data_IF_806673613693
#
_entry.id   IF_806673613693
#
_cell.length_a   1.000
_cell.length_b   1.000
_cell.length_c   1.000
_cell.angle_alpha   90.00
_cell.angle_beta   90.00
_cell.angle_gamma   90.00
#
_symmetry.space_group_name_H-M   'P 1'
#
loop_
_entity.id
_entity.type
_entity.pdbx_description
1 polymer ?
#
# COMPACT_ATOMS: atom_id res chain seq x y z
N UNK A 1 -17.43 10.21 2.50
CA UNK A 1 -17.13 9.08 2.08
C UNK A 1 -15.50 8.46 2.93
N UNK A 2 -15.45 7.18 3.15
CA UNK A 2 -14.33 6.65 4.07
C UNK A 2 -13.66 6.54 3.17
N UNK A 3 -11.88 7.45 3.77
CA UNK A 3 -10.82 7.28 2.84
C UNK A 3 -10.39 5.85 2.98
N UNK A 4 -9.49 5.19 2.04
CA UNK A 4 -9.04 4.06 1.81
C UNK A 4 -7.29 4.45 1.58
N UNK A 5 -6.63 3.81 2.09
CA UNK A 5 -5.13 4.36 1.98
C UNK A 5 -4.14 2.60 1.62
N UNK A 6 -3.88 2.31 1.03
CA UNK A 6 -3.31 0.83 0.52
C UNK A 6 -1.70 1.41 0.72
N UNK A 7 -0.91 0.44 1.82
CA UNK A 7 0.63 0.28 2.17
C UNK A 7 1.05 -0.96 1.49
N UNK A 8 1.55 -1.12 0.06
CA UNK A 8 2.59 -2.09 -0.57
C UNK A 8 3.52 -1.70 -0.08
N UNK A 9 4.50 -3.04 -0.39
CA UNK A 9 5.96 -3.23 -0.53
C UNK A 9 6.41 -4.79 -0.36
N UNK A 10 7.41 -4.81 -0.16
CA UNK A 10 8.14 -6.23 -0.55
C UNK A 10 8.11 -6.93 1.22
N UNK A 11 7.78 -7.97 1.34
CA UNK A 11 7.78 -8.65 2.42
C UNK A 11 9.33 -8.29 3.25
N UNK A 12 8.97 -7.70 4.42
CA UNK A 12 10.38 -7.48 5.19
C UNK A 12 10.92 -5.73 4.71
N UNK A 13 10.13 -5.14 4.42
CA UNK A 13 10.37 -3.90 3.73
C UNK A 13 9.95 -2.84 4.57
N UNK A 14 9.31 -3.29 5.87
CA UNK A 14 9.01 -1.88 6.83
C UNK A 14 7.66 -1.46 6.48
N UNK A 15 7.25 -2.17 6.20
CA UNK A 15 5.67 -1.75 5.80
C UNK A 15 5.09 -1.20 7.45
N UNK A 16 5.15 -2.57 7.96
CA UNK A 16 4.24 -2.14 9.91
C UNK A 16 5.14 -1.27 10.64
N UNK A 17 6.02 -1.05 10.23
CA UNK A 17 7.25 -0.20 11.04
C UNK A 17 6.31 1.04 10.71
N UNK A 18 6.13 1.46 9.52
CA UNK A 18 5.88 2.69 8.87
C UNK A 18 4.83 2.85 9.20
N UNK A 19 3.26 1.84 9.18
CA UNK A 19 1.94 2.06 9.68
C UNK A 19 2.16 1.89 11.07
N UNK A 20 3.16 1.99 12.16
CA UNK A 20 2.76 2.38 13.44
C UNK A 20 3.28 4.32 13.71
N UNK A 21 3.99 4.80 12.91
CA UNK A 21 4.22 6.08 12.80
C UNK A 21 2.97 6.69 12.17
N UNK A 22 2.56 6.01 11.31
CA UNK A 22 1.50 6.91 10.27
C UNK A 22 0.22 6.96 11.19
N UNK A 23 -0.35 5.89 11.26
CA UNK A 23 -1.60 5.61 12.40
C UNK A 23 -1.92 6.62 13.73
N UNK A 24 0.05 6.51 14.31
CA UNK A 24 -0.06 7.23 15.09
C UNK A 24 -0.47 8.56 15.04
N UNK A 25 0.36 9.14 13.90
CA UNK A 25 -0.33 10.65 13.00
C UNK A 25 -1.45 11.05 13.03
N UNK A 26 -2.14 10.17 12.46
CA UNK A 26 -3.95 9.88 12.41
C UNK A 26 -4.57 10.09 13.39
N UNK A 27 -4.50 9.21 14.44
CA UNK A 27 -4.30 9.65 15.71
C UNK A 27 -4.75 10.89 16.45
N UNK A 28 -3.57 11.44 16.27
CA UNK A 28 -3.02 12.98 16.60
C UNK A 28 -3.90 13.34 16.03
N UNK A 29 -4.32 13.43 15.13
CA UNK A 29 -5.46 14.32 14.23
C UNK A 29 -6.81 14.14 14.39
N UNK A 30 -7.05 13.27 15.42
CA UNK A 30 -8.26 13.02 16.06
C UNK A 30 -9.41 11.85 14.92
N UNK A 31 -8.64 11.37 14.30
CA UNK A 31 -8.94 10.45 12.81
C UNK A 31 -9.43 9.32 13.87
N UNK A 32 -10.59 8.31 13.00
CA UNK A 32 -10.64 7.49 13.69
C UNK A 32 -10.47 6.29 12.59
N UNK A 33 -9.79 5.11 12.84
CA UNK A 33 -8.75 4.42 11.65
C UNK A 33 -9.09 3.19 12.08
N UNK A 34 -9.21 2.15 11.04
CA UNK A 34 -9.15 0.87 11.29
C UNK A 34 -7.84 0.04 9.63
N UNK A 35 -6.94 -0.42 10.49
CA UNK A 35 -6.35 -1.31 9.88
C UNK A 35 -6.81 -2.77 9.67
N UNK A 36 -6.60 -2.86 8.19
CA UNK A 36 -7.25 -4.33 7.60
C UNK A 36 -5.69 -5.01 7.02
N UNK A 37 -5.70 -5.94 8.11
CA UNK A 37 -4.46 -7.04 7.00
C UNK A 37 -5.18 -7.57 6.26
N UNK A 38 -4.09 -7.87 4.72
CA UNK A 38 -5.16 -8.93 3.99
C UNK A 38 -3.73 -10.27 3.58
N UNK A 39 -4.20 -10.75 4.22
CA UNK A 39 -3.03 -11.94 4.33
C UNK A 39 -3.97 -13.30 4.15
N UNK A 40 -2.65 -14.17 3.03
CA UNK A 40 -3.27 -15.57 2.90
C UNK A 40 -2.95 -16.56 3.73
N UNK A 41 -1.91 -15.96 4.70
CA UNK A 41 -1.66 -16.87 5.59
C UNK A 41 -2.36 -17.43 6.82
N UNK A 42 -1.79 -18.40 7.18
CA UNK A 42 -2.85 -19.20 8.47
C UNK A 42 -2.29 -18.49 9.60
N UNK A 43 -1.17 -17.99 9.99
CA UNK A 43 -0.53 -17.25 11.49
C UNK A 43 -0.49 -15.80 10.91
N UNK A 44 -1.20 -14.49 11.03
CA UNK A 44 -0.83 -13.35 10.98
C UNK A 44 0.58 -12.83 12.14
N UNK A 45 1.30 -12.59 11.88
CA UNK A 45 2.91 -12.11 12.85
C UNK A 45 2.36 -10.89 12.89
N UNK A 46 1.76 -9.91 11.96
CA UNK A 46 2.11 -8.68 11.54
C UNK A 46 0.82 -8.56 12.17
N UNK A 47 0.06 -8.76 12.54
CA UNK A 47 -1.03 -8.76 13.57
C UNK A 47 -1.39 -8.06 14.66
N UNK A 48 0.31 -9.94 15.17
CA UNK A 48 0.25 -9.14 17.00
C UNK A 48 1.60 -8.17 17.24
N UNK A 49 2.61 -7.70 15.95
CA UNK A 49 3.21 -6.45 16.22
C UNK A 49 2.60 -4.92 16.15
N UNK A 50 1.07 -5.22 15.49
CA UNK A 50 0.55 -4.13 15.61
C UNK A 50 -0.76 -3.57 16.58
N UNK A 51 -0.58 -5.05 17.42
CA UNK A 51 -2.06 -5.25 18.69
C UNK A 51 -1.80 -3.85 19.79
N UNK A 52 -0.43 -2.69 19.86
CA UNK A 52 -0.63 -1.91 20.71
C UNK A 52 -0.79 -0.87 20.02
N UNK A 53 -1.54 -0.72 18.83
CA UNK A 53 -2.06 0.66 18.19
C UNK A 53 -3.33 0.89 18.56
N UNK A 54 -4.17 -0.65 18.92
CA UNK A 54 -5.52 -0.84 18.68
C UNK A 54 -5.89 0.20 20.31
N UNK A 55 -6.91 0.94 20.00
CA UNK A 55 -7.55 1.45 21.15
C UNK A 55 -8.76 2.22 20.69
N UNK A 56 -9.42 3.01 21.22
CA UNK A 56 -10.83 3.44 21.34
C UNK A 56 -10.68 4.44 19.60
N UNK A 57 -9.95 4.74 19.30
CA UNK A 57 -9.74 5.37 18.10
C UNK A 57 -9.29 4.20 16.68
N UNK A 58 -8.57 3.67 16.85
CA UNK A 58 -8.10 2.49 15.71
C UNK A 58 -8.32 1.46 16.35
N UNK A 59 -8.84 0.78 14.90
CA UNK A 59 -9.33 -1.13 15.04
C UNK A 59 -8.67 -2.14 14.27
N UNK A 60 -8.42 -2.85 14.91
CA UNK A 60 -7.27 -3.77 14.01
C UNK A 60 -8.68 -5.20 13.12
N UNK A 61 -8.65 -4.88 11.74
CA UNK A 61 -9.10 -6.36 11.07
C UNK A 61 -8.22 -6.97 10.39
N UNK A 62 -8.98 -8.18 10.09
CA UNK A 62 -8.02 -9.43 9.70
C UNK A 62 -8.94 -9.99 8.29
N UNK A 63 -8.44 -10.33 6.86
CA UNK A 63 -8.97 -10.91 6.09
C UNK A 63 -7.96 -12.17 6.33
N UNK A 64 -8.21 -13.79 6.43
CA UNK A 64 -7.32 -14.15 7.18
C UNK A 64 -7.91 -15.87 6.30
N UNK A 65 -7.57 -16.85 5.54
CA UNK A 65 -8.21 -17.98 5.08
C UNK A 65 -7.71 -18.32 4.09
N UNK A 66 -7.25 -19.82 4.06
CA UNK A 66 -6.97 -21.04 3.03
C UNK A 66 -8.12 -21.02 2.25
N UNK A 67 -7.86 -20.52 1.18
CA UNK A 67 -8.99 -20.76 -0.19
C UNK A 67 -8.12 -20.54 -1.29
N UNK A 68 -9.21 -20.63 -2.86
CA UNK A 68 -8.97 -20.47 -3.77
C UNK A 68 -9.19 -18.20 -3.86
N UNK A 69 -8.43 -17.86 -5.26
CA UNK A 69 -8.41 -16.50 -4.76
C UNK A 69 -9.33 -15.87 -5.05
N UNK A 70 -10.88 -16.64 -5.33
CA UNK A 70 -12.12 -15.86 -5.81
C UNK A 70 -12.63 -15.93 -4.03
N UNK A 71 -11.87 -17.22 -3.34
CA UNK A 71 -12.90 -16.86 -1.89
C UNK A 71 -12.34 -15.98 -1.28
N UNK A 72 -10.96 -15.53 -1.26
CA UNK A 72 -9.79 -14.58 -0.63
C UNK A 72 -10.63 -13.55 -1.13
N UNK A 73 -10.94 -12.75 -2.25
CA UNK A 73 -11.43 -11.83 -2.63
C UNK A 73 -12.91 -11.60 -2.42
N UNK A 74 -13.73 -12.59 -2.19
CA UNK A 74 -15.01 -12.22 -1.70
C UNK A 74 -15.44 -12.03 -0.06
N UNK A 75 -14.28 -12.58 0.85
CA UNK A 75 -13.68 -12.45 2.08
C UNK A 75 -13.39 -10.68 2.18
N UNK A 76 -12.72 -10.44 1.31
CA UNK A 76 -11.74 -8.61 1.77
C UNK A 76 -13.44 -7.84 1.27
N UNK A 77 -14.06 -8.41 0.04
CA UNK A 77 -14.93 -7.42 -0.51
C UNK A 77 -16.17 -7.27 1.16
N UNK A 78 -16.34 -8.47 1.73
CA UNK A 78 -17.47 -8.83 3.09
C UNK A 78 -16.83 -8.32 4.03
N UNK A 79 -15.52 -7.88 4.38
CA UNK A 79 -15.00 -7.04 5.54
C UNK A 79 -14.78 -5.85 4.96
N UNK A 80 -14.65 -5.25 4.08
CA UNK A 80 -14.81 -3.61 3.71
C UNK A 80 -16.64 -3.34 3.44
N UNK A 81 -17.29 -4.56 3.44
CA UNK A 81 -18.68 -3.99 3.84
C UNK A 81 -18.96 -3.66 5.32
N UNK A 82 -18.57 -5.18 6.07
CA UNK A 82 -18.72 -4.76 7.34
C UNK A 82 -18.33 -3.15 8.01
N UNK A 83 -16.72 -3.19 7.77
CA UNK A 83 -16.24 -2.22 8.22
C UNK A 83 -16.82 -0.52 7.41
N UNK A 84 -17.60 -0.46 6.34
CA UNK A 84 -18.41 0.64 5.89
C UNK A 84 -19.27 1.06 6.91
N UNK A 85 -20.43 -0.32 7.41
CA UNK A 85 -20.71 0.56 8.01
C UNK A 85 -20.58 0.97 9.50
N UNK A 86 -19.33 0.58 9.89
CA UNK A 86 -18.71 1.14 11.55
C UNK A 86 -18.19 2.73 11.27
N UNK A 87 -18.35 3.39 10.18
CA UNK A 87 -18.09 5.00 9.75
C UNK A 87 -16.52 5.63 10.36
N UNK A 88 -16.01 4.60 9.81
CA UNK A 88 -14.23 5.33 10.31
C UNK A 88 -14.09 6.14 9.34
N UNK A 89 -12.95 7.27 9.65
CA UNK A 89 -12.46 7.97 8.71
C UNK A 89 -11.70 7.56 7.78
N UNK A 90 -11.13 6.67 7.64
CA UNK A 90 -10.07 5.78 7.21
C UNK A 90 -9.99 4.90 7.58
N UNK A 91 -9.35 3.92 6.39
CA UNK A 91 -9.29 2.16 6.44
C UNK A 91 -8.15 2.14 5.54
N UNK A 92 -6.93 1.62 6.34
CA UNK A 92 -5.59 1.49 5.87
C UNK A 92 -5.54 -0.20 5.51
N UNK A 93 -5.18 -0.55 4.72
CA UNK A 93 -4.68 -1.87 3.92
C UNK A 93 -3.43 -2.36 3.93
N UNK A 94 -2.73 -3.24 4.66
CA UNK A 94 -1.53 -3.87 4.61
C UNK A 94 -1.69 -5.23 4.04
N UNK A 95 -1.73 -5.21 2.19
CA UNK A 95 -1.68 -6.60 2.07
C UNK A 95 -0.09 -7.43 2.33
N UNK A 96 -0.76 -8.64 2.52
CA UNK A 96 0.61 -9.47 2.49
C UNK A 96 1.52 -9.94 1.01
N UNK A 97 2.74 -9.54 1.37
CA UNK A 97 3.05 -10.68 -0.09
C UNK A 97 3.33 -9.82 -1.19
N UNK A 98 2.97 -10.89 -2.43
CA UNK A 98 2.90 -10.42 -3.52
C UNK A 98 0.82 -10.30 -3.90
N UNK A 99 0.61 -8.97 -3.90
CA UNK A 99 -0.83 -8.22 -3.90
C UNK A 99 -1.10 -7.92 -5.35
N UNK A 100 -2.58 -8.02 -5.49
CA UNK A 100 -2.66 -7.56 -7.14
C UNK A 100 -3.27 -6.44 -6.38
N UNK A 101 -2.52 -5.35 -7.28
CA UNK A 101 -3.14 -4.20 -7.18
C UNK A 101 -4.42 -3.57 -8.20
N UNK A 102 -4.57 -4.24 -9.16
CA UNK A 102 -6.05 -4.18 -9.90
C UNK A 102 -6.79 -4.77 -9.22
N UNK A 103 -6.83 -5.73 -8.29
CA UNK A 103 -8.00 -6.21 -7.61
C UNK A 103 -8.76 -5.32 -6.71
N UNK A 104 -7.69 -4.54 -6.22
CA UNK A 104 -7.92 -3.28 -5.23
C UNK A 104 -8.68 -2.43 -5.57
N UNK A 105 -8.43 -2.48 -7.17
CA UNK A 105 -8.91 -1.15 -7.41
C UNK A 105 -10.57 -1.30 -7.67
N UNK A 106 -10.35 -2.64 -8.40
CA UNK A 106 -11.58 -3.20 -9.21
C UNK A 106 -12.90 -3.39 -8.08
N UNK A 107 -12.66 -4.22 -6.64
CA UNK A 107 -12.83 -4.04 -5.43
C UNK A 107 -14.27 -3.19 -4.86
N UNK A 108 -12.80 -2.06 -4.90
CA UNK A 108 -13.60 -0.76 -4.42
C UNK A 108 -14.06 -0.13 -5.49
N UNK A 109 -14.86 -0.40 -6.94
CA UNK A 109 -15.24 0.32 -7.53
C UNK A 109 -16.73 -0.50 -7.69
N UNK A 110 -16.86 -1.39 -7.23
CA UNK A 110 -17.89 -2.79 -7.22
C UNK A 110 -19.06 -1.71 -6.37
N UNK A 111 -20.65 -1.62 -6.29
CA UNK A 111 -21.45 -1.53 -5.30
C UNK A 111 -21.38 -2.59 -4.40
N UNK A 112 -21.44 -2.41 -3.24
CA UNK A 112 -21.73 -1.09 -2.49
C UNK A 112 -20.49 0.30 -2.25
N UNK A 113 -19.62 -0.45 -2.32
CA UNK A 113 -17.87 0.15 -1.60
C UNK A 113 -17.76 1.76 -2.62
N UNK A 114 -18.45 1.16 -3.84
CA UNK A 114 -17.96 2.73 -4.47
C UNK A 114 -18.45 4.01 -4.26
N UNK A 115 -19.88 4.03 -3.68
CA UNK A 115 -20.50 4.88 -2.70
C UNK A 115 -20.03 5.08 -1.65
N UNK A 116 -19.54 4.42 -1.09
CA UNK A 116 -19.42 4.42 0.74
C UNK A 116 -17.52 4.87 0.91
N UNK A 117 -16.52 4.34 -0.07
CA UNK A 117 -15.03 4.79 -0.04
C UNK A 117 -14.83 5.54 -0.95
N UNK A 118 -13.81 5.84 -0.69
CA UNK A 118 -12.44 6.85 -2.20
C UNK A 118 -11.24 6.33 -1.51
N UNK A 119 -10.48 6.46 -2.54
CA UNK A 119 -9.14 5.67 -2.40
C UNK A 119 -8.48 6.83 -2.15
N UNK A 120 -7.75 6.86 -1.34
CA UNK A 120 -7.20 8.43 -0.50
C UNK A 120 -5.46 8.17 -0.71
N UNK A 121 -4.60 7.82 -0.34
CA UNK A 121 -3.12 7.29 -0.40
C UNK A 121 -3.00 5.88 -0.91
N UNK A 122 -1.49 5.78 -2.00
CA UNK A 122 -1.09 4.87 -1.83
C UNK A 122 0.57 4.93 -1.30
N UNK A 123 0.78 4.31 -1.08
CA UNK A 123 2.33 3.88 -0.27
C UNK A 123 2.96 2.62 -0.68
N UNK A 124 4.09 2.65 -1.34
CA UNK A 124 4.57 1.47 -1.93
C UNK A 124 6.40 2.22 -0.60
N UNK A 125 6.53 1.05 0.12
CA UNK A 125 7.17 1.04 1.10
C UNK A 125 8.78 0.21 0.01
N UNK A 126 10.06 0.77 0.00
CA UNK A 126 11.14 0.44 -0.73
C UNK A 126 12.23 0.51 0.07
N UNK A 127 12.60 -0.88 0.88
CA UNK A 127 14.10 -1.31 1.53
C UNK A 127 15.21 -0.29 0.76
N UNK A 128 15.59 0.51 1.07
CA UNK A 128 17.06 1.26 0.83
C UNK A 128 17.92 0.44 0.14
N UNK A 129 18.04 -0.57 0.41
CA UNK A 129 18.78 -1.87 0.33
C UNK A 129 18.36 -3.03 -0.71
N UNK A 130 17.34 -2.60 -1.33
CA UNK A 130 16.56 -3.77 -2.16
C UNK A 130 17.21 -4.34 -3.29
N UNK A 131 17.79 -5.89 -3.48
CA UNK A 131 18.18 -6.07 -4.86
C UNK A 131 17.34 -6.82 -5.16
N UNK A 132 17.25 -6.66 -6.93
CA UNK A 132 15.90 -7.22 -7.68
C UNK A 132 16.48 -8.13 -8.60
N UNK A 133 16.37 -9.59 -7.59
CA UNK A 133 17.20 -10.67 -8.89
C UNK A 133 17.17 -11.25 -9.74
N UNK A 134 15.27 -11.11 -9.94
CA UNK A 134 14.26 -11.55 -10.99
C UNK A 134 13.92 -10.87 -11.59
N UNK A 135 13.13 -11.60 -12.65
CA UNK A 135 11.97 -10.45 -13.16
C UNK A 135 10.15 -10.53 -12.80
N UNK A 136 10.45 -11.56 -11.96
CA UNK A 136 9.20 -11.14 -11.03
C UNK A 136 9.02 -10.18 -9.88
N UNK A 137 10.10 -10.54 -9.46
CA UNK A 137 10.52 -9.42 -8.22
C UNK A 137 10.55 -8.18 -9.05
N UNK A 138 11.06 -7.43 -10.09
CA UNK A 138 11.30 -6.56 -11.06
C UNK A 138 9.58 -6.44 -11.51
N UNK A 139 8.82 -7.19 -11.91
CA UNK A 139 7.10 -6.97 -12.13
C UNK A 139 5.77 -6.05 -10.93
N UNK A 140 6.53 -7.17 -9.68
CA UNK A 140 5.66 -6.74 -8.28
C UNK A 140 5.66 -5.11 -8.28
N UNK A 141 7.33 -4.81 -8.02
CA UNK A 141 7.56 -3.76 -7.54
C UNK A 141 7.33 -3.02 -8.49
N UNK A 142 7.22 -3.18 -9.75
CA UNK A 142 7.06 -1.67 -11.09
C UNK A 142 5.44 -1.51 -10.50
N UNK A 143 4.49 -2.59 -10.49
CA UNK A 143 3.12 -2.48 -10.61
C UNK A 143 3.18 -1.89 -9.41
N UNK A 144 3.30 -2.04 -8.13
CA UNK A 144 3.30 -1.24 -7.02
C UNK A 144 3.49 0.10 -7.23
N UNK A 145 5.04 0.36 -8.00
CA UNK A 145 5.22 1.65 -7.89
C UNK A 145 4.31 2.76 -9.03
N UNK A 146 3.88 1.87 -10.09
CA UNK A 146 3.17 2.41 -10.99
C UNK A 146 1.65 3.14 -10.44
N UNK A 147 1.05 2.22 -9.59
CA UNK A 147 -0.54 2.67 -8.92
C UNK A 147 0.36 4.28 -8.18
N UNK A 148 1.23 4.06 -6.86
CA UNK A 148 1.57 4.77 -5.65
C UNK A 148 1.77 6.22 -5.72
N UNK A 149 1.12 7.04 -4.97
CA UNK A 149 1.40 8.50 -4.57
C UNK A 149 2.75 9.00 -4.51
N UNK A 150 3.27 7.56 -3.93
CA UNK A 150 4.41 7.79 -2.73
C UNK A 150 5.15 6.94 -2.69
N UNK A 151 6.50 6.81 -2.92
CA UNK A 151 7.35 5.50 -2.71
C UNK A 151 8.35 6.24 -1.49
N UNK A 152 8.14 5.20 -0.43
CA UNK A 152 8.75 5.38 0.57
C UNK A 152 10.19 4.81 1.20
N UNK A 153 11.10 5.22 1.21
CA UNK A 153 12.26 4.64 1.20
C UNK A 153 12.63 4.13 3.09
N UNK A 154 12.88 3.29 2.99
CA UNK A 154 12.76 2.62 4.57
C UNK A 154 14.59 2.06 4.52
N UNK A 155 14.89 1.88 6.08
CA UNK A 155 16.13 1.42 5.99
C UNK A 155 17.94 2.46 5.51
N UNK A 156 17.44 3.59 5.22
CA UNK A 156 17.96 4.39 5.00
C UNK A 156 19.38 4.39 6.23
N UNK A 157 20.71 4.50 5.45
CA UNK A 157 21.99 4.62 6.06
C UNK A 157 23.12 5.28 5.68
N UNK A 158 23.76 5.87 6.08
CA UNK A 158 25.20 6.50 5.41
C UNK A 158 25.34 6.00 4.24
N UNK A 159 25.35 4.54 3.99
CA UNK A 159 25.92 3.82 3.09
C UNK A 159 24.92 3.84 1.87
N UNK A 160 23.59 3.92 2.31
CA UNK A 160 22.88 4.16 1.23
C UNK A 160 22.63 5.14 -0.08
N UNK A 161 22.62 4.56 -1.39
CA UNK A 161 23.07 5.24 -2.83
C UNK A 161 21.98 5.73 -2.91
N UNK A 162 21.26 6.51 -2.96
CA UNK A 162 19.99 7.17 -3.61
C UNK A 162 19.65 7.16 -4.85
N UNK A 163 20.71 7.54 -5.31
CA UNK A 163 20.61 8.00 -6.96
C UNK A 163 20.72 6.44 -7.51
N UNK A 164 21.89 5.63 -7.29
CA UNK A 164 21.07 3.83 -7.85
C UNK A 164 19.62 3.10 -7.57
N UNK A 165 19.48 3.57 -6.47
CA UNK A 165 18.32 3.45 -5.62
C UNK A 165 17.39 3.71 -6.86
N UNK A 166 17.42 5.06 -6.99
CA UNK A 166 16.10 5.68 -7.83
C UNK A 166 16.26 4.90 -9.54
N UNK A 167 17.68 4.91 -9.80
CA UNK A 167 17.75 4.12 -11.13
C UNK A 167 17.50 3.16 -11.26
N UNK A 168 17.05 1.80 -10.13
CA UNK A 168 16.48 0.80 -10.08
C UNK A 168 15.20 0.91 -10.16
N UNK A 169 15.07 1.68 -9.42
CA UNK A 169 13.34 1.58 -9.32
C UNK A 169 12.32 2.44 -10.62
N UNK A 170 13.10 3.03 -11.60
CA UNK A 170 13.01 3.95 -13.22
C UNK A 170 13.23 2.55 -13.90
N UNK A 171 14.24 1.56 -13.70
CA UNK A 171 13.93 0.57 -14.22
C UNK A 171 13.09 -0.52 -14.70
N UNK A 172 12.76 -0.54 -13.10
CA UNK A 172 11.59 -1.32 -12.87
C UNK A 172 9.89 -0.81 -13.51
N UNK A 173 9.59 0.42 -13.46
CA UNK A 173 8.92 0.87 -13.98
C UNK A 173 8.93 0.97 -15.97
N UNK A 174 10.00 1.08 -16.37
CA UNK A 174 10.58 0.86 -17.59
C UNK A 174 9.77 -0.41 -18.36
N UNK A 175 10.42 -1.32 -17.24
CA UNK A 175 10.35 -2.84 -17.50
C UNK A 175 8.55 -3.30 -17.92
N UNK A 176 7.84 -2.84 -17.73
CA UNK A 176 5.72 -2.62 -17.55
C UNK A 176 6.07 -1.36 -18.70
N UNK A 177 6.85 -0.60 -19.19
CA UNK A 177 6.16 0.14 -19.92
C UNK A 177 5.66 2.00 -19.53
N UNK A 178 5.89 1.70 -18.01
CA UNK A 178 5.82 2.89 -17.49
C UNK A 178 6.85 3.93 -17.80
N UNK A 179 6.33 5.43 -18.67
CA UNK A 179 7.75 5.96 -18.60
C UNK A 179 7.68 7.03 -17.64
N UNK A 180 6.87 7.19 -16.87
CA UNK A 180 6.56 8.52 -15.74
C UNK A 180 7.97 8.07 -14.41
N UNK A 181 8.90 8.97 -14.50
CA UNK A 181 9.72 8.83 -13.67
C UNK A 181 9.33 8.98 -12.31
N UNK A 182 9.87 8.08 -10.96
CA UNK A 182 9.45 8.15 -9.76
C UNK A 182 9.98 9.15 -9.07
N UNK A 183 11.69 9.73 -9.79
CA UNK A 183 11.98 10.80 -8.97
C UNK A 183 11.32 11.57 -7.84
N UNK A 184 10.36 12.36 -8.41
CA UNK A 184 9.65 13.70 -7.21
C UNK A 184 8.55 12.72 -6.52
N UNK A 185 8.61 11.33 -7.34
CA UNK A 185 7.39 10.65 -5.92
C UNK A 185 8.06 10.04 -4.87
N UNK A 186 9.88 9.98 -4.75
CA UNK A 186 10.05 9.40 -3.99
C UNK A 186 10.13 10.71 -2.44
N UNK A 187 10.10 9.59 -1.13
CA UNK A 187 9.99 10.17 0.11
C UNK A 187 11.41 9.32 0.67
N UNK A 188 12.42 9.88 0.78
CA UNK A 188 13.86 9.47 1.34
C UNK A 188 13.72 9.66 2.68
N UNK A 189 13.66 9.71 3.92
CA UNK A 189 13.64 10.34 5.61
C UNK A 189 13.46 8.79 6.36
N UNK A 190 14.61 8.58 7.56
CA UNK A 190 14.70 7.80 8.42
C UNK A 190 13.32 8.08 9.10
N UNK A 191 12.83 6.83 9.26
CA UNK A 191 11.39 6.98 10.10
C UNK A 191 11.26 7.63 11.58
N UNK A 192 12.31 6.92 11.87
CA UNK A 192 12.79 8.04 13.32
C UNK A 192 12.63 9.61 13.82
N UNK A 193 12.82 9.54 11.70
CA UNK A 193 12.87 11.42 11.86
C UNK A 193 12.02 12.30 10.99
N UNK A 194 10.49 11.61 10.94
CA UNK A 194 9.38 11.83 10.41
C UNK A 194 8.98 12.44 10.90
N UNK A 195 8.25 14.01 10.76
CA UNK A 195 7.17 14.79 11.28
C UNK A 195 6.03 14.65 11.20
N UNK A 196 5.19 15.80 11.52
CA UNK A 196 4.13 15.80 10.89
C UNK A 196 3.98 16.87 10.33
N UNK A 197 4.52 17.58 9.51
CA UNK A 197 4.69 18.29 8.15
C UNK A 197 4.65 17.31 7.56
N UNK A 198 6.01 16.47 7.61
CA UNK A 198 5.90 15.36 6.43
C UNK A 198 4.50 14.55 6.31
N UNK A 199 4.39 13.82 7.46
CA UNK A 199 2.96 13.14 7.34
C UNK A 199 1.73 14.12 6.43
N UNK A 200 1.38 15.00 7.05
CA UNK A 200 0.90 16.09 6.03
C UNK A 200 1.35 16.39 4.78
N UNK A 201 2.46 16.52 4.45
CA UNK A 201 2.72 16.27 2.59
C UNK A 201 1.80 14.63 2.37
N UNK A 202 2.66 13.87 2.91
CA UNK A 202 2.45 12.44 2.67
C UNK A 202 0.64 12.42 2.07
N UNK A 203 -0.04 12.83 3.30
CA UNK A 203 -1.53 12.66 2.98
C UNK A 203 -1.64 13.11 1.97
N UNK A 204 -1.36 14.01 1.39
CA UNK A 204 -1.12 15.15 -0.22
C UNK A 204 -1.02 14.30 -1.39
N UNK A 205 -0.49 12.75 -1.33
CA UNK A 205 0.56 11.97 -2.19
C UNK A 205 -0.35 11.33 -2.97
N UNK A 206 -1.86 11.07 -2.72
CA UNK A 206 -2.99 10.58 -3.69
C UNK A 206 -2.18 8.90 -4.04
N UNK A 207 -2.75 8.90 -5.20
CA UNK A 207 -2.68 7.37 -6.07
C UNK A 207 -2.22 8.01 -7.58
N UNK A 208 -1.60 7.20 -8.44
CA UNK A 208 -1.79 6.88 -9.72
C UNK A 208 -2.70 5.71 -10.33
N UNK A 209 -3.87 6.38 -11.07
CA UNK A 209 -4.46 5.19 -11.65
C UNK A 209 -3.95 4.69 -12.59
N UNK A 210 -3.01 3.69 -12.10
CA UNK A 210 -2.38 2.91 -13.56
C UNK A 210 -2.61 1.96 -14.37
N UNK A 211 -4.22 1.50 -14.03
CA UNK A 211 -4.99 0.57 -14.48
C UNK A 211 -5.15 0.58 -16.14
N UNK A 212 -4.77 1.69 -16.56
CA UNK A 212 -5.38 2.45 -17.69
C UNK A 212 -4.32 2.11 -18.90
N UNK A 213 -3.15 1.72 -18.17
CA UNK A 213 -2.17 1.74 -18.80
C UNK A 213 -2.10 -0.09 -19.47
N UNK A 214 -2.60 -1.10 -19.04
CA UNK A 214 -2.73 -2.43 -19.60
C UNK A 214 -3.50 -2.84 -20.13
N UNK A 215 -4.85 -2.00 -20.76
CA UNK A 215 -6.05 -2.34 -21.81
C UNK A 215 -5.63 -1.85 -22.75
N UNK A 216 -4.89 -0.88 -23.02
CA UNK A 216 -4.49 -0.64 -24.56
C UNK A 216 -3.93 -2.22 -25.70
N UNK A 217 -2.65 -2.32 -24.98
CA UNK A 217 -2.11 -3.76 -25.73
C UNK A 217 -2.75 -4.79 -25.85
N UNK A 218 -3.26 -5.39 -25.21
CA UNK A 218 -4.10 -6.93 -24.36
C UNK A 218 -5.00 -6.87 -25.84
N UNK A 219 -5.34 -6.20 -26.99
CA UNK A 219 -7.11 -5.88 -27.81
C UNK A 219 -6.57 -6.33 -28.59
N UNK A 220 -4.90 -6.01 -29.17
CA UNK A 220 -4.76 -6.04 -30.51
C UNK A 220 -4.16 -7.89 -30.78
N UNK A 221 -3.74 -8.47 -29.99
CA UNK A 221 -3.25 -9.86 -30.19
C UNK A 221 -4.27 -11.13 -29.92
N UNK A 222 -5.42 -10.87 -30.55
CA UNK A 222 -6.70 -11.80 -31.21
C UNK A 222 -7.41 -11.72 -32.33
#
# INVERSE_FOLDING_TARGET
MIKVDLITGFLGAGKTTFLHYYVNYLKRQNLSVCILENDYGAINVDMMLLRDLEDDKCSLEMVSGSGDACCHQRRFKTKLIAMGMQKYDRVIIEPSGVFDTDEFFDTLCEDPLSSWYEIGNIFTIVDANLNIFDNEMKYILASELACCGRAIISKISCKTNLNLLKNNLNDALNYIGDSDKIDDRIFAKDFNNITDDDFKMLMSSGYRNACLLYTSDAADEL
#
